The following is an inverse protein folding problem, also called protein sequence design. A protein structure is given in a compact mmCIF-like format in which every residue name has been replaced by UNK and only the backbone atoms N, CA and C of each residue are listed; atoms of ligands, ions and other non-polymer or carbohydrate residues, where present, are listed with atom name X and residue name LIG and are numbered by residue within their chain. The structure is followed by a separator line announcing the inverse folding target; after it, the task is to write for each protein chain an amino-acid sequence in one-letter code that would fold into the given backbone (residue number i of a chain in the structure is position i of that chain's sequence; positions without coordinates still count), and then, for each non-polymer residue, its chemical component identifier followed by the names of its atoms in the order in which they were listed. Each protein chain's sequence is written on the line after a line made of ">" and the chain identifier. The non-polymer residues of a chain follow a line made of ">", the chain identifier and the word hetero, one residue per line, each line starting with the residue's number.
data_IF_307904346058
#
_entry.id   IF_307904346058
#
_cell.length_a   1.000
_cell.length_b   1.000
_cell.length_c   1.000
_cell.angle_alpha   90.00
_cell.angle_beta   90.00
_cell.angle_gamma   90.00
#
_symmetry.space_group_name_H-M   'P 1'
#
loop_
_entity.id
_entity.type
_entity.pdbx_description
1 polymer ?
#
# COMPACT_ATOMS: atom_id res chain seq x y z
N UNK A 1 39.57 41.54 -10.97
CA UNK A 1 38.29 42.25 -10.50
C UNK A 1 36.96 41.31 -11.11
N UNK A 2 36.67 40.19 -10.59
CA UNK A 2 35.80 39.07 -11.26
C UNK A 2 34.21 39.52 -10.97
N UNK A 3 33.49 39.81 -11.94
CA UNK A 3 32.15 40.05 -11.56
C UNK A 3 31.62 38.76 -11.15
N UNK A 4 30.66 38.70 -9.98
CA UNK A 4 30.14 37.28 -9.79
C UNK A 4 29.29 37.21 -10.93
N UNK A 5 28.81 35.87 -11.42
CA UNK A 5 27.78 35.67 -12.49
C UNK A 5 26.63 35.21 -12.00
N UNK A 6 25.03 35.98 -12.16
CA UNK A 6 24.05 35.75 -11.80
C UNK A 6 23.67 34.52 -11.83
N UNK A 7 23.57 33.05 -11.28
CA UNK A 7 22.71 31.62 -11.48
C UNK A 7 21.66 31.99 -11.72
N UNK A 8 21.25 31.45 -13.51
CA UNK A 8 19.86 31.94 -14.34
C UNK A 8 18.79 30.59 -14.30
N UNK A 9 19.35 29.27 -13.05
CA UNK A 9 18.62 28.44 -12.97
C UNK A 9 17.30 28.79 -12.08
N UNK A 10 15.80 28.16 -12.83
CA UNK A 10 14.95 28.65 -12.54
C UNK A 10 14.51 28.08 -11.08
N UNK A 11 15.29 26.76 -10.81
CA UNK A 11 15.59 26.40 -9.18
C UNK A 11 16.80 26.85 -8.60
N UNK A 12 16.69 27.28 -7.14
CA UNK A 12 17.93 27.63 -6.56
C UNK A 12 17.72 26.58 -5.02
N UNK A 13 18.53 25.70 -5.23
CA UNK A 13 17.96 24.26 -3.81
C UNK A 13 18.33 25.00 -2.65
N UNK A 14 19.08 25.70 -2.77
CA UNK A 14 19.63 26.63 -1.30
C UNK A 14 18.49 27.79 -0.60
N UNK A 15 17.80 28.28 -1.50
CA UNK A 15 16.69 29.15 -1.03
C UNK A 15 15.49 28.17 -0.44
N UNK A 16 15.80 26.81 -0.03
CA UNK A 16 14.68 26.31 0.20
C UNK A 16 15.24 25.65 1.39
N UNK A 17 16.44 26.12 2.13
CA UNK A 17 17.40 25.28 3.09
C UNK A 17 17.24 26.75 4.08
N UNK A 18 15.56 27.35 4.56
CA UNK A 18 16.09 28.07 5.48
C UNK A 18 16.52 27.11 7.04
N UNK A 19 17.47 27.66 7.93
CA UNK A 19 17.06 26.62 9.35
C UNK A 19 16.04 26.28 9.47
N UNK A 20 15.61 25.32 9.85
CA UNK A 20 14.92 24.87 10.86
C UNK A 20 14.41 25.41 11.88
N UNK A 21 13.15 26.41 11.83
CA UNK A 21 12.76 26.66 13.50
C UNK A 21 12.67 25.83 14.33
N UNK A 22 13.18 25.93 15.66
CA UNK A 22 13.19 24.98 16.62
C UNK A 22 11.77 24.30 16.97
N UNK A 23 11.72 23.03 16.75
CA UNK A 23 10.35 22.52 16.54
C UNK A 23 9.29 22.65 18.12
N UNK A 24 7.89 23.54 17.65
CA UNK A 24 7.82 23.74 18.41
C UNK A 24 6.61 22.89 18.85
N UNK A 25 6.32 22.90 20.75
CA UNK A 25 5.01 21.54 20.67
C UNK A 25 3.48 21.79 19.93
N UNK A 26 3.77 23.04 19.12
CA UNK A 26 2.38 23.62 18.75
C UNK A 26 2.68 23.64 17.29
N UNK A 27 3.22 22.71 16.31
CA UNK A 27 3.86 22.34 15.02
C UNK A 27 3.17 21.13 15.17
N UNK A 28 3.81 20.17 16.15
CA UNK A 28 3.26 18.81 16.16
C UNK A 28 1.66 18.80 16.38
N UNK A 29 1.17 19.64 16.80
CA UNK A 29 -0.40 19.69 17.58
C UNK A 29 -0.92 20.02 15.91
N UNK A 30 -0.69 20.94 15.25
CA UNK A 30 -0.78 21.71 13.80
C UNK A 30 -0.60 20.67 12.86
N UNK A 31 0.38 19.82 12.96
CA UNK A 31 0.99 18.73 11.77
C UNK A 31 -0.53 17.68 11.53
N UNK A 32 -0.92 16.92 13.26
CA UNK A 32 -1.94 16.58 13.13
C UNK A 32 -2.98 17.11 13.43
N UNK A 33 -3.65 17.97 12.81
CA UNK A 33 -4.47 18.72 13.13
C UNK A 33 -5.31 19.33 11.06
N UNK A 34 -3.98 19.58 10.56
CA UNK A 34 -3.98 19.74 9.36
C UNK A 34 -4.09 18.24 8.51
N UNK A 35 -2.86 17.01 9.14
CA UNK A 35 -3.35 15.52 8.89
C UNK A 35 -4.92 15.05 8.93
N UNK A 36 -5.32 15.20 10.00
CA UNK A 36 -6.74 14.61 10.40
C UNK A 36 -7.24 15.07 9.10
N UNK A 37 -7.74 16.61 9.08
CA UNK A 37 -8.49 17.15 8.11
C UNK A 37 -8.72 17.44 6.68
N UNK A 38 -7.42 16.76 6.30
CA UNK A 38 -6.90 16.09 4.85
C UNK A 38 -7.31 14.56 4.47
N UNK A 39 -7.06 14.15 5.67
CA UNK A 39 -7.18 12.43 5.78
C UNK A 39 -8.76 12.55 5.81
N UNK A 40 -9.70 13.29 6.64
CA UNK A 40 -11.16 13.35 6.20
C UNK A 40 -11.71 13.85 4.83
N UNK A 41 -10.87 14.73 4.82
CA UNK A 41 -11.43 15.30 3.22
C UNK A 41 -11.51 13.97 2.09
N UNK A 42 -10.47 13.45 2.32
CA UNK A 42 -10.38 11.74 1.52
C UNK A 42 -11.32 11.12 1.89
N UNK A 43 -11.31 10.62 3.07
CA UNK A 43 -12.44 9.99 2.96
C UNK A 43 -13.76 10.18 2.39
N UNK A 44 -13.89 11.41 2.60
CA UNK A 44 -15.44 11.82 2.18
C UNK A 44 -15.61 11.90 0.69
N UNK A 45 -14.41 12.11 -0.11
CA UNK A 45 -14.60 12.59 -1.41
C UNK A 45 -14.30 10.48 -2.30
N UNK A 46 -13.57 9.44 -1.17
CA UNK A 46 -14.27 8.15 -1.77
C UNK A 46 -15.58 7.77 -1.21
N UNK A 47 -15.84 7.97 -0.42
CA UNK A 47 -17.07 7.58 -0.03
C UNK A 47 -18.43 8.28 -0.78
N UNK A 48 -17.84 9.37 -1.27
CA UNK A 48 -19.02 9.91 -2.05
C UNK A 48 -19.07 9.31 -3.74
N UNK A 49 -17.69 9.11 -4.16
CA UNK A 49 -17.67 8.88 -5.36
C UNK A 49 -17.96 7.15 -5.53
N UNK A 50 -17.11 6.57 -4.54
CA UNK A 50 -17.86 4.93 -4.53
C UNK A 50 -19.02 4.33 -4.86
N UNK A 51 -20.46 4.75 -4.90
CA UNK A 51 -21.25 4.60 -5.50
C UNK A 51 -21.34 4.39 -6.79
N UNK A 52 -20.71 5.46 -7.49
CA UNK A 52 -20.91 6.20 -8.75
C UNK A 52 -19.95 5.43 -9.81
N UNK A 53 -18.95 5.21 -9.31
CA UNK A 53 -17.71 3.98 -9.75
C UNK A 53 -18.70 2.62 -9.66
N UNK A 54 -19.00 2.21 -8.58
CA UNK A 54 -19.76 0.60 -8.55
C UNK A 54 -21.27 0.76 -9.48
N UNK A 55 -21.83 1.75 -9.78
CA UNK A 55 -22.88 2.23 -10.65
C UNK A 55 -22.55 2.03 -11.70
N UNK A 56 -21.28 2.38 -12.12
CA UNK A 56 -20.78 2.25 -13.48
C UNK A 56 -20.69 0.81 -14.16
N UNK A 57 -19.72 0.15 -12.87
CA UNK A 57 -19.34 -1.30 -12.71
C UNK A 57 -20.46 -2.23 -13.10
N UNK A 58 -21.55 -1.89 -12.70
CA UNK A 58 -22.77 -2.36 -12.78
C UNK A 58 -24.17 -1.95 -14.28
N UNK A 59 -23.81 -0.90 -14.47
CA UNK A 59 -24.28 -0.56 -15.76
C UNK A 59 -23.59 -0.13 -17.04
N UNK A 60 -22.29 -1.18 -16.80
CA UNK A 60 -20.85 -1.35 -17.85
C UNK A 60 -21.48 -2.41 -18.82
N UNK A 61 -21.75 -2.27 -20.08
CA UNK A 61 -22.13 -2.95 -21.35
C UNK A 61 -21.16 -4.20 -21.21
N UNK A 62 -22.07 -4.75 -21.28
CA UNK A 62 -21.57 -6.70 -21.64
C UNK A 62 -19.76 -6.70 -22.12
N UNK A 63 -19.55 -5.52 -22.84
CA UNK A 63 -18.30 -5.79 -23.36
C UNK A 63 -17.54 -5.25 -23.02
N UNK A 64 -17.13 -4.31 -22.15
CA UNK A 64 -16.80 -3.48 -21.62
C UNK A 64 -16.30 -4.37 -20.17
N UNK A 65 -16.88 -5.09 -19.66
CA UNK A 65 -17.12 -5.72 -18.31
C UNK A 65 -16.49 -7.01 -19.17
N UNK A 66 -16.27 -7.31 -20.45
CA UNK A 66 -15.44 -8.67 -20.46
C UNK A 66 -14.24 -8.29 -20.88
N UNK A 67 -13.66 -7.07 -21.12
CA UNK A 67 -11.86 -6.37 -21.11
C UNK A 67 -11.59 -6.03 -19.09
N UNK A 68 -12.39 -5.46 -18.65
CA UNK A 68 -11.86 -5.50 -17.55
C UNK A 68 -11.94 -6.65 -16.82
N UNK A 69 -12.94 -7.53 -16.93
CA UNK A 69 -12.67 -8.87 -16.39
C UNK A 69 -11.27 -9.58 -16.64
N UNK A 70 -10.77 -9.75 -18.03
CA UNK A 70 -9.70 -10.12 -18.89
C UNK A 70 -8.43 -9.73 -18.31
N UNK A 71 -8.42 -8.65 -18.19
CA UNK A 71 -7.05 -7.40 -17.85
C UNK A 71 -6.95 -7.61 -16.15
N UNK A 72 -8.15 -8.04 -15.45
CA UNK A 72 -7.99 -8.22 -13.81
C UNK A 72 -7.25 -9.76 -13.69
N UNK A 73 -8.03 -11.02 -14.44
CA UNK A 73 -7.35 -11.70 -14.23
C UNK A 73 -5.95 -11.80 -14.89
N UNK A 74 -5.51 -11.44 -15.50
CA UNK A 74 -4.14 -11.43 -16.11
C UNK A 74 -2.94 -10.83 -15.13
N UNK A 75 -3.71 -9.70 -14.81
CA UNK A 75 -3.25 -8.90 -13.70
C UNK A 75 -3.22 -9.87 -12.33
N UNK A 76 -4.06 -10.43 -12.22
CA UNK A 76 -4.08 -11.76 -10.51
C UNK A 76 -2.90 -12.65 -10.57
N UNK A 77 -3.06 -12.83 -12.32
CA UNK A 77 -1.96 -14.01 -12.57
C UNK A 77 -0.61 -13.70 -12.32
N UNK A 78 -0.23 -12.48 -12.76
CA UNK A 78 0.90 -11.38 -12.82
C UNK A 78 1.98 -11.28 -11.50
N UNK A 79 0.34 -10.73 -10.34
CA UNK A 79 1.04 -10.31 -9.19
C UNK A 79 0.93 -12.05 -8.33
N UNK A 80 0.17 -12.87 -8.85
CA UNK A 80 0.45 -13.91 -8.20
C UNK A 80 1.71 -14.99 -8.57
N UNK A 81 2.12 -14.91 -9.70
CA UNK A 81 3.61 -15.60 -10.13
C UNK A 81 4.89 -15.03 -9.42
N UNK A 82 4.20 -13.74 -9.77
CA UNK A 82 5.38 -13.02 -8.81
C UNK A 82 6.24 -13.00 -7.96
N UNK A 83 5.21 -12.96 -7.07
CA UNK A 83 4.93 -13.03 -5.19
C UNK A 83 5.18 -14.69 -4.92
N UNK A 84 5.32 -15.84 -6.13
CA UNK A 84 5.20 -16.96 -5.25
C UNK A 84 6.67 -17.09 -4.63
N UNK A 85 8.02 -16.72 -4.95
CA UNK A 85 9.00 -16.96 -4.27
C UNK A 85 9.03 -16.29 -2.96
N UNK A 86 8.59 -14.89 -3.01
CA UNK A 86 8.62 -14.62 -1.76
C UNK A 86 7.54 -15.22 -0.82
N UNK A 87 6.13 -15.50 -0.85
CA UNK A 87 5.24 -16.19 -0.28
C UNK A 87 5.73 -17.52 0.17
N UNK A 88 6.62 -18.31 -0.64
CA UNK A 88 7.18 -19.41 -0.28
C UNK A 88 8.33 -19.32 0.73
N UNK A 89 9.02 -18.56 0.39
CA UNK A 89 10.37 -18.39 1.63
C UNK A 89 9.49 -17.64 2.91
N UNK A 90 8.64 -16.45 2.71
CA UNK A 90 8.65 -16.13 4.14
C UNK A 90 7.44 -16.61 4.77
N UNK A 91 6.29 -17.85 4.10
CA UNK A 91 5.54 -18.61 4.87
C UNK A 91 5.93 -19.76 5.65
N UNK A 92 7.63 -20.02 4.71
CA UNK A 92 8.21 -21.31 5.69
C UNK A 92 9.51 -20.56 6.61
N UNK A 93 9.52 -19.91 6.90
CA UNK A 93 10.12 -19.10 7.50
C UNK A 93 9.37 -18.25 8.94
N UNK A 94 8.23 -17.66 8.65
CA UNK A 94 7.18 -17.48 9.37
C UNK A 94 6.21 -18.94 10.36
N UNK A 95 6.24 -19.98 9.71
CA UNK A 95 5.78 -21.18 9.79
C UNK A 95 6.95 -21.63 10.99
N UNK A 96 8.22 -22.07 10.37
CA UNK A 96 9.10 -22.79 11.33
C UNK A 96 8.87 -22.04 12.46
N UNK A 97 9.09 -20.09 12.26
CA UNK A 97 9.12 -19.64 13.88
C UNK A 97 7.88 -19.68 14.18
N UNK A 98 6.76 -19.82 14.21
CA UNK A 98 5.90 -19.91 14.81
C UNK A 98 5.51 -21.74 15.75
N UNK A 99 5.97 -22.36 14.64
CA UNK A 99 6.29 -23.58 15.32
C UNK A 99 6.75 -23.23 16.73
N UNK A 100 7.96 -23.09 16.62
CA UNK A 100 9.10 -23.06 17.60
C UNK A 100 8.52 -22.44 18.52
N UNK A 101 8.32 -20.78 18.48
CA UNK A 101 7.65 -19.99 19.62
C UNK A 101 6.50 -20.71 20.51
N UNK A 102 5.94 -21.37 19.59
CA UNK A 102 4.67 -22.36 20.43
C UNK A 102 4.48 -23.39 21.23
N UNK A 103 5.92 -24.06 20.80
CA UNK A 103 6.14 -25.06 21.61
C UNK A 103 7.66 -24.64 23.02
N UNK A 104 8.06 -23.02 22.65
CA UNK A 104 8.85 -22.50 23.79
C UNK A 104 7.55 -21.80 24.47
N UNK A 105 6.66 -21.04 24.19
CA UNK A 105 5.56 -20.50 24.96
C UNK A 105 4.61 -21.56 26.28
N UNK A 106 4.62 -22.61 25.15
CA UNK A 106 3.11 -23.48 25.82
C UNK A 106 3.10 -25.01 25.92
N UNK A 107 4.57 -24.75 27.01
CA UNK A 107 5.89 -26.53 27.21
C UNK A 107 5.25 -27.08 27.85
N UNK A 108 3.90 -27.34 28.16
CA UNK A 108 3.19 -28.49 28.96
C UNK A 108 1.97 -29.00 28.19
N UNK A 109 1.73 -28.20 27.30
CA UNK A 109 0.57 -28.48 25.75
C UNK A 109 0.80 -29.98 25.23
N UNK A 110 -0.07 -30.82 25.22
CA UNK A 110 0.16 -31.97 24.13
C UNK A 110 0.51 -31.52 22.45
N UNK A 111 1.17 -32.44 22.40
CA UNK A 111 1.95 -31.78 20.79
C UNK A 111 0.95 -32.17 19.38
N UNK A 112 -0.41 -32.95 19.71
CA UNK A 112 -1.35 -32.63 18.77
C UNK A 112 -2.40 -31.63 19.07
N UNK A 113 -2.52 -30.84 20.29
CA UNK A 113 -3.50 -29.81 20.32
C UNK A 113 -2.67 -29.00 19.85
N UNK A 114 -1.73 -28.52 20.19
CA UNK A 114 -0.07 -27.35 19.94
C UNK A 114 -0.62 -27.27 18.20
N UNK A 115 -0.21 -28.69 17.56
CA UNK A 115 -0.51 -28.77 16.22
C UNK A 115 -1.88 -28.48 15.40
N UNK A 116 -2.72 -28.80 16.02
CA UNK A 116 -4.46 -28.02 15.83
C UNK A 116 -4.16 -26.69 15.61
N UNK A 117 -3.65 -26.13 17.11
CA UNK A 117 -3.95 -24.84 17.04
C UNK A 117 -2.84 -23.76 16.40
N UNK A 118 -1.94 -24.59 15.77
CA UNK A 118 -0.81 -23.95 14.85
C UNK A 118 -1.37 -23.74 13.84
N UNK A 119 -1.69 -25.46 13.30
CA UNK A 119 -2.42 -25.18 11.66
C UNK A 119 -3.51 -24.59 11.41
N UNK A 120 -4.62 -24.20 12.69
CA UNK A 120 -6.06 -23.24 12.78
C UNK A 120 -5.55 -22.21 12.37
N UNK A 121 -4.57 -21.37 13.22
CA UNK A 121 -4.19 -20.05 13.22
C UNK A 121 -3.56 -19.63 11.71
N UNK A 122 -2.77 -20.70 11.75
CA UNK A 122 -1.70 -20.44 10.78
C UNK A 122 -2.03 -20.19 9.27
N UNK A 123 -3.10 -21.19 9.00
CA UNK A 123 -3.90 -21.66 7.53
C UNK A 123 -4.65 -20.93 8.02
N UNK A 124 -5.58 -20.63 8.87
CA UNK A 124 -6.95 -19.84 8.58
C UNK A 124 -7.06 -18.46 8.20
N UNK A 125 -5.92 -17.97 9.80
CA UNK A 125 -6.07 -16.94 9.77
C UNK A 125 -4.80 -15.92 9.34
N UNK A 126 -3.74 -16.04 9.33
CA UNK A 126 -2.42 -15.98 9.16
C UNK A 126 -1.89 -15.63 7.27
N UNK A 127 -1.74 -16.61 6.99
CA UNK A 127 -2.40 -16.87 5.28
C UNK A 127 -2.96 -16.44 4.72
N UNK A 128 -4.51 -16.36 4.43
CA UNK A 128 -5.46 -15.54 4.28
C UNK A 128 -5.02 -13.87 4.42
N UNK A 129 -4.74 -12.91 5.53
CA UNK A 129 -4.62 -11.92 5.97
C UNK A 129 -3.18 -11.56 5.56
N UNK A 130 -2.30 -12.43 5.73
CA UNK A 130 -0.62 -12.19 4.45
C UNK A 130 -1.01 -11.57 3.41
N UNK A 131 -2.00 -12.61 2.72
CA UNK A 131 -1.82 -12.64 1.14
C UNK A 131 -3.00 -11.17 0.79
N UNK A 132 -4.08 -11.03 1.74
CA UNK A 132 -4.71 -9.44 1.13
C UNK A 132 -4.05 -8.55 1.63
N UNK A 133 -3.48 -8.62 2.69
CA UNK A 133 -2.28 -7.64 2.75
C UNK A 133 -1.08 -7.40 1.41
N UNK A 134 -0.35 -8.62 0.93
CA UNK A 134 0.61 -8.36 0.03
C UNK A 134 0.01 -8.00 -1.44
N UNK A 135 -1.25 -8.63 -1.93
CA UNK A 135 -2.16 -8.35 -2.91
C UNK A 135 -2.71 -6.64 -3.16
N UNK A 136 -2.89 -6.24 -1.98
CA UNK A 136 -3.31 -4.44 -1.61
C UNK A 136 -1.96 -3.73 -1.92
N UNK A 137 -0.52 -4.44 -1.48
CA UNK A 137 0.43 -3.42 -1.35
C UNK A 137 1.00 -3.46 -3.45
N UNK A 138 0.99 -4.52 -3.17
CA UNK A 138 1.28 -4.71 -5.17
C UNK A 138 0.13 -4.29 -5.54
N UNK A 139 -0.80 -4.05 -6.47
CA UNK A 139 -1.84 -3.07 -6.59
C UNK A 139 -2.21 -2.05 -6.38
N UNK A 140 -1.86 -1.36 -5.23
CA UNK A 140 -1.56 -0.10 -4.67
C UNK A 140 -0.21 0.03 -5.45
N UNK A 141 0.87 -0.05 -5.27
CA UNK A 141 2.13 0.58 -6.16
C UNK A 141 1.99 0.62 -7.47
N UNK A 142 1.38 -0.12 -8.16
CA UNK A 142 0.85 -0.30 -9.68
C UNK A 142 0.19 1.02 -10.02
N UNK A 143 -0.93 1.24 -9.08
CA UNK A 143 -2.09 2.55 -9.36
C UNK A 143 -1.44 3.88 -8.70
N UNK A 144 -0.61 4.02 -7.58
CA UNK A 144 0.21 5.30 -7.63
C UNK A 144 1.26 5.29 -8.70
N UNK A 145 2.12 4.70 -9.19
CA UNK A 145 2.47 4.90 -10.40
C UNK A 145 2.27 4.93 -11.63
N UNK A 146 1.15 4.29 -12.42
CA UNK A 146 0.25 4.86 -13.21
C UNK A 146 -0.62 6.35 -12.73
N UNK A 147 -0.39 6.88 -11.67
CA UNK A 147 -0.81 8.05 -11.32
C UNK A 147 -0.30 8.86 -11.23
N UNK A 148 1.32 8.77 -10.55
CA UNK A 148 2.35 9.33 -10.71
C UNK A 148 2.69 9.68 -12.11
N UNK A 149 3.01 8.68 -12.88
CA UNK A 149 3.03 9.14 -14.94
C UNK A 149 2.00 9.83 -15.01
N UNK A 150 0.78 9.60 -15.13
CA UNK A 150 0.18 10.57 -15.79
C UNK A 150 0.55 11.96 -15.12
N UNK A 151 0.59 12.54 -13.89
CA UNK A 151 1.02 14.09 -13.54
C UNK A 151 2.40 14.03 -14.15
N UNK A 152 3.23 13.28 -13.96
CA UNK A 152 4.59 13.91 -15.07
C UNK A 152 4.45 13.76 -16.24
N UNK A 153 3.39 13.13 -17.07
CA UNK A 153 3.58 13.61 -18.34
C UNK A 153 2.55 14.58 -18.81
N UNK A 154 2.15 15.52 -17.73
CA UNK A 154 1.14 16.80 -17.96
C UNK A 154 -0.30 16.22 -18.75
N UNK A 155 -0.77 14.75 -18.61
CA UNK A 155 -2.59 14.54 -19.41
C UNK A 155 -3.52 14.49 -18.63
N UNK A 156 -3.10 15.24 -17.12
CA UNK A 156 -4.74 15.91 -16.07
C UNK A 156 -4.76 17.33 -16.42
N UNK A 157 -3.73 18.04 -17.23
CA UNK A 157 -4.21 19.74 -17.62
C UNK A 157 -4.76 19.83 -18.88
N UNK A 158 -5.88 18.92 -19.57
CA UNK A 158 -6.60 19.49 -20.77
C UNK A 158 -8.01 19.23 -20.42
#
# INVERSE_FOLDING_TARGET
>A
MIRPLRPTLPYDPRAAEEPPTRPSVGDGVAWVGRGGIRASELLWGVFRGLPRSLAALISAETSARREARRSSIEQVFHIAYQSLPLMLTAGALVGALAALQARLVAPGLDTGRLGQILVTLVVRELAPLLTAWVVAARSGTAIATELGLMRQRGEKEC
#
